data_IF_888803312626
#
_entry.id   IF_888803312626
#
_cell.length_a   1.000
_cell.length_b   1.000
_cell.length_c   1.000
_cell.angle_alpha   90.00
_cell.angle_beta   90.00
_cell.angle_gamma   90.00
#
_symmetry.space_group_name_H-M   'P 1'
#
loop_
_entity.id
_entity.type
_entity.pdbx_description
1 polymer ?
#
# COMPACT_ATOMS: atom_id res chain seq x y z
N UNK A 1 -6.23 -32.63 -13.20
CA UNK A 1 -5.98 -31.28 -13.09
C UNK A 1 -7.10 -30.22 -13.70
N UNK A 2 -7.81 -29.88 -13.13
CA UNK A 2 -8.70 -28.38 -13.55
C UNK A 2 -7.68 -27.33 -13.98
N UNK A 3 -8.01 -27.02 -15.29
CA UNK A 3 -7.46 -25.73 -15.40
C UNK A 3 -8.09 -24.77 -15.17
N UNK A 4 -7.80 -24.33 -13.60
CA UNK A 4 -7.89 -23.15 -13.21
C UNK A 4 -7.81 -21.62 -14.24
N UNK A 5 -8.90 -21.05 -14.64
CA UNK A 5 -9.00 -19.63 -15.14
C UNK A 5 -8.13 -18.75 -14.21
N UNK A 6 -7.34 -17.70 -15.16
CA UNK A 6 -6.13 -17.01 -14.72
C UNK A 6 -6.59 -15.55 -15.21
N UNK A 7 -7.10 -15.02 -14.40
CA UNK A 7 -7.32 -13.31 -15.06
C UNK A 7 -6.74 -12.43 -14.85
N UNK A 8 -6.47 -10.62 -15.34
CA UNK A 8 -6.15 -9.80 -15.06
C UNK A 8 -6.89 -8.91 -14.46
N UNK A 9 -6.96 -8.37 -13.28
CA UNK A 9 -7.21 -7.36 -12.87
C UNK A 9 -7.07 -5.74 -12.92
N UNK A 10 -7.74 -4.72 -13.58
CA UNK A 10 -7.57 -3.25 -13.55
C UNK A 10 -8.44 -2.45 -12.78
N UNK A 11 -7.48 -1.40 -12.28
CA UNK A 11 -8.75 -0.28 -11.41
C UNK A 11 -9.17 0.17 -12.27
N UNK A 12 -10.63 0.65 -12.31
CA UNK A 12 -11.39 1.40 -12.83
C UNK A 12 -11.20 2.74 -12.20
N UNK A 13 -11.65 3.03 -10.74
CA UNK A 13 -11.51 4.63 -9.79
C UNK A 13 -11.69 3.81 -8.61
N UNK A 14 -11.72 4.77 -7.81
CA UNK A 14 -11.78 4.87 -6.34
C UNK A 14 -13.22 4.96 -5.95
N UNK A 15 -13.85 4.22 -4.59
CA UNK A 15 -14.93 4.42 -4.19
C UNK A 15 -14.90 5.36 -2.82
N UNK A 16 -14.19 5.27 -2.41
CA UNK A 16 -13.76 5.43 -0.58
C UNK A 16 -12.28 4.70 -0.23
N UNK A 17 -11.66 5.69 0.95
CA UNK A 17 -10.79 4.92 1.04
C UNK A 17 -10.69 3.25 1.41
N UNK A 18 -11.48 2.61 1.45
CA UNK A 18 -11.60 1.55 1.69
C UNK A 18 -11.80 0.22 0.56
N UNK A 19 -12.67 0.89 -0.77
CA UNK A 19 -12.91 0.14 -1.76
C UNK A 19 -12.80 0.63 -2.91
N UNK A 20 -12.73 -0.09 -3.47
CA UNK A 20 -12.28 0.23 -5.32
C UNK A 20 -13.11 -0.36 -6.09
N UNK A 21 -13.30 -0.17 -7.56
CA UNK A 21 -14.25 -0.45 -8.73
C UNK A 21 -12.81 -1.20 -9.30
N UNK A 22 -13.04 -2.49 -9.64
CA UNK A 22 -12.43 -3.04 -10.88
C UNK A 22 -12.91 -3.63 -11.76
N UNK A 23 -12.11 -3.99 -12.80
CA UNK A 23 -12.65 -5.11 -13.92
C UNK A 23 -12.35 -5.76 -14.40
N UNK A 24 -12.54 -7.05 -14.00
CA UNK A 24 -11.97 -8.53 -14.40
C UNK A 24 -12.66 -9.16 -15.42
N UNK A 25 -12.26 -9.15 -16.58
CA UNK A 25 -12.92 -10.04 -17.72
C UNK A 25 -14.25 -9.75 -18.43
N UNK A 26 -14.17 -7.73 -18.54
CA UNK A 26 -15.52 -6.72 -18.96
C UNK A 26 -16.43 -7.51 -17.75
N UNK A 27 -16.36 -8.04 -16.68
CA UNK A 27 -17.35 -7.23 -15.36
C UNK A 27 -16.33 -6.55 -14.54
N UNK A 28 -17.67 -6.03 -13.56
CA UNK A 28 -17.02 -5.12 -12.67
C UNK A 28 -17.65 -5.69 -11.60
N UNK A 29 -16.52 -5.18 -10.62
CA UNK A 29 -16.46 -5.94 -8.91
C UNK A 29 -15.91 -4.78 -7.94
N UNK A 30 -17.09 -4.23 -7.22
CA UNK A 30 -16.23 -3.65 -5.73
C UNK A 30 -14.91 -4.80 -5.41
N UNK A 31 -13.98 -4.16 -4.90
CA UNK A 31 -12.96 -4.79 -4.10
C UNK A 31 -12.90 -4.89 -2.51
N UNK A 32 -13.05 -5.10 -1.91
CA UNK A 32 -12.53 -4.99 -0.04
C UNK A 32 -11.16 -5.59 0.24
N UNK A 33 -10.16 -4.74 -0.45
CA UNK A 33 -8.91 -5.31 -0.10
C UNK A 33 -7.79 -4.41 1.33
N UNK A 34 -8.34 -3.01 1.74
CA UNK A 34 -7.75 -2.36 3.00
C UNK A 34 -8.53 -1.91 3.27
N UNK A 35 -8.96 -2.32 4.74
CA UNK A 35 -9.75 -1.82 5.82
C UNK A 35 -8.93 -0.84 6.76
N UNK A 36 -9.27 0.91 6.56
CA UNK A 36 -8.15 1.38 7.45
C UNK A 36 -8.71 1.06 8.97
N UNK A 37 -9.46 0.28 9.31
CA UNK A 37 -10.19 -0.18 10.81
C UNK A 37 -9.21 -0.88 11.12
N UNK A 38 -8.85 -1.60 10.34
CA UNK A 38 -7.47 -3.12 10.87
C UNK A 38 -6.19 -2.08 10.36
N UNK A 39 -5.64 -2.53 11.62
CA UNK A 39 -4.33 -2.77 12.60
C UNK A 39 -3.40 -3.14 11.48
N UNK A 40 -3.94 -4.56 11.26
CA UNK A 40 -3.20 -5.74 10.00
C UNK A 40 -2.93 -5.26 9.53
N UNK A 41 -3.67 -4.30 8.53
CA UNK A 41 -3.40 -3.78 7.13
C UNK A 41 -2.18 -3.04 7.61
N UNK A 42 -1.83 -2.19 8.26
CA UNK A 42 -0.21 -1.15 8.35
C UNK A 42 1.17 -2.14 8.95
N UNK A 43 0.45 -3.14 9.51
CA UNK A 43 1.27 -4.03 9.57
C UNK A 43 1.69 -5.17 8.98
N UNK A 44 1.38 -4.79 7.65
CA UNK A 44 1.41 -6.22 6.32
C UNK A 44 2.22 -7.10 6.72
N UNK A 45 3.48 -6.85 6.73
CA UNK A 45 4.81 -7.49 6.88
C UNK A 45 4.56 -8.53 8.05
N UNK A 46 4.15 -8.69 8.90
CA UNK A 46 4.10 -9.43 10.13
C UNK A 46 2.67 -10.48 9.99
N UNK A 47 1.44 -9.86 9.15
CA UNK A 47 0.47 -10.61 8.41
C UNK A 47 -0.27 -10.61 7.71
N UNK A 48 1.09 -11.28 6.31
CA UNK A 48 1.26 -11.34 5.30
C UNK A 48 0.08 -12.44 4.31
N UNK A 49 -0.94 -13.23 5.46
CA UNK A 49 -1.88 -13.59 4.94
C UNK A 49 -2.94 -13.25 4.92
N UNK A 50 -3.24 -11.68 5.05
CA UNK A 50 -4.83 -10.14 5.00
C UNK A 50 -4.42 -10.42 3.68
N UNK A 51 -3.10 -10.36 2.42
CA UNK A 51 -2.99 -9.64 1.53
C UNK A 51 -2.89 -11.02 0.33
N UNK A 52 -3.53 -12.15 0.65
CA UNK A 52 -3.44 -13.74 0.08
C UNK A 52 -5.01 -14.02 -0.64
N UNK A 53 -5.77 -12.89 -0.09
CA UNK A 53 -7.11 -13.39 -0.95
C UNK A 53 -8.51 -11.75 -0.64
N UNK A 54 -8.44 -11.48 -1.39
CA UNK A 54 -9.81 -10.53 -1.10
C UNK A 54 -11.27 -10.64 -1.57
N UNK A 55 -12.22 -10.09 -0.81
CA UNK A 55 -13.63 -10.31 -1.05
C UNK A 55 -14.11 -9.43 -2.20
N UNK A 56 -14.38 -9.54 -3.23
CA UNK A 56 -14.98 -9.02 -4.35
C UNK A 56 -16.16 -9.59 -4.52
N UNK A 57 -17.39 -8.07 -4.71
CA UNK A 57 -19.01 -8.27 -5.05
C UNK A 57 -19.29 -7.69 -6.50
N UNK A 58 -19.92 -8.73 -7.40
CA UNK A 58 -20.09 -8.65 -8.85
C UNK A 58 -21.37 -7.32 -8.43
N UNK A 59 -21.08 -6.28 -9.34
CA UNK A 59 -21.51 -4.87 -9.37
C UNK A 59 -22.24 -4.65 -10.39
N UNK A 60 -21.08 -5.27 -11.68
CA UNK A 60 -21.62 -4.97 -13.21
C UNK A 60 -22.94 -4.38 -14.09
N UNK A 61 -24.49 -4.86 -13.78
CA UNK A 61 -25.47 -4.73 -13.68
C UNK A 61 -25.96 -3.08 -12.63
N UNK A 62 -25.42 -2.93 -11.56
CA UNK A 62 -25.61 -1.80 -10.96
C UNK A 62 -24.35 -0.79 -10.38
N UNK A 63 -23.42 -0.82 -11.84
CA UNK A 63 -22.42 0.01 -11.95
C UNK A 63 -22.73 1.81 -11.44
N UNK A 64 -23.37 2.10 -12.04
CA UNK A 64 -24.19 3.41 -12.25
C UNK A 64 -24.51 3.71 -10.61
N UNK A 65 -24.97 3.17 -9.83
CA UNK A 65 -25.37 3.31 -8.30
C UNK A 65 -23.83 3.84 -7.56
N UNK A 66 -22.50 3.42 -8.34
CA UNK A 66 -21.24 3.85 -7.43
C UNK A 66 -20.45 5.06 -8.01
N UNK A 67 -20.63 6.50 -7.38
CA UNK A 67 -19.78 7.33 -7.83
C UNK A 67 -18.32 7.16 -7.86
N UNK A 68 -17.90 6.90 -8.47
CA UNK A 68 -16.04 6.63 -8.85
C UNK A 68 -15.74 8.32 -8.18
N UNK A 69 -14.84 8.40 -6.98
CA UNK A 69 -14.16 9.77 -6.76
C UNK A 69 -12.89 9.88 -6.91
N UNK A 70 -12.38 10.90 -7.26
CA UNK A 70 -11.44 11.30 -7.66
C UNK A 70 -10.37 11.05 -6.92
N UNK A 71 -9.03 10.35 -7.15
CA UNK A 71 -8.10 10.17 -6.27
C UNK A 71 -7.52 11.63 -5.94
N UNK A 72 -7.27 11.52 -4.72
CA UNK A 72 -6.62 12.63 -3.77
C UNK A 72 -5.11 12.89 -4.32
N UNK A 73 -5.08 13.99 -4.43
CA UNK A 73 -3.48 14.30 -5.41
C UNK A 73 -2.26 13.90 -4.37
N UNK A 74 -2.38 13.95 -3.22
CA UNK A 74 -1.49 13.53 -2.20
C UNK A 74 -1.30 12.16 -3.09
N UNK A 75 -2.67 10.90 -3.07
CA UNK A 75 -2.44 9.39 -3.42
C UNK A 75 -1.71 9.81 -5.05
N UNK A 76 -1.41 10.42 -5.59
CA UNK A 76 -1.19 10.79 -7.42
C UNK A 76 0.07 11.02 -6.87
N UNK A 77 0.74 11.87 -5.94
CA UNK A 77 2.21 12.06 -5.05
C UNK A 77 2.34 10.74 -5.26
N UNK A 78 2.15 10.18 -4.12
CA UNK A 78 2.63 8.58 -4.05
C UNK A 78 2.62 7.50 -4.45
N UNK A 79 1.60 7.61 -5.95
CA UNK A 79 1.83 6.48 -6.84
C UNK A 79 2.69 7.17 -7.95
N UNK A 80 3.28 8.23 -8.43
CA UNK A 80 3.37 9.03 -9.09
C UNK A 80 5.37 8.70 -8.33
N UNK A 81 5.43 8.21 -7.82
CA UNK A 81 6.76 7.70 -6.55
C UNK A 81 6.63 6.15 -6.81
N UNK A 82 6.89 5.78 -8.22
CA UNK A 82 7.49 4.55 -8.60
C UNK A 82 8.78 4.43 -7.27
N UNK A 83 8.61 3.16 -6.16
CA UNK A 83 9.30 3.23 -5.31
C UNK A 83 10.80 3.14 -5.91
N UNK A 84 11.22 2.79 -6.60
CA UNK A 84 12.65 2.86 -7.56
C UNK A 84 13.03 3.90 -7.85
N UNK A 85 12.44 4.64 -8.62
CA UNK A 85 12.32 6.16 -9.12
C UNK A 85 12.33 7.08 -8.23
N UNK A 86 11.84 7.11 -7.43
CA UNK A 86 11.98 8.12 -6.15
C UNK A 86 12.77 8.06 -5.49
N UNK A 87 13.61 6.70 -4.82
CA UNK A 87 14.54 5.96 -4.09
C UNK A 87 15.80 6.34 -4.91
N UNK A 88 15.87 6.33 -6.17
CA UNK A 88 17.08 6.67 -7.15
C UNK A 88 16.78 8.03 -6.94
N UNK A 89 16.08 8.72 -7.22
CA UNK A 89 15.96 10.17 -6.95
C UNK A 89 16.76 10.81 -6.04
N UNK A 90 16.27 10.34 -4.78
CA UNK A 90 16.34 11.02 -3.83
C UNK A 90 17.63 10.63 -3.39
N UNK A 91 18.22 9.20 -3.54
CA UNK A 91 19.50 8.98 -3.29
C UNK A 91 20.49 9.66 -5.00
N UNK A 92 19.94 9.50 -5.89
CA UNK A 92 20.82 10.89 -6.85
C UNK A 92 21.15 12.33 -6.47
N UNK A 93 19.73 12.61 -5.77
CA UNK A 93 20.10 14.03 -4.96
C UNK A 93 20.98 14.35 -3.76
N UNK A 94 20.66 13.63 -2.62
CA UNK A 94 22.12 12.86 -1.19
C UNK A 94 22.91 12.38 -1.93
N UNK A 95 23.19 11.78 -3.49
CA UNK A 95 24.93 11.94 -3.54
C UNK A 95 25.42 12.79 -4.76
N UNK A 96 24.60 14.07 -5.32
CA UNK A 96 25.11 15.29 -6.03
C UNK A 96 24.85 16.08 -4.82
N UNK A 97 24.50 15.95 -3.84
CA UNK A 97 24.40 17.54 -3.09
C UNK A 97 24.71 16.69 -1.81
N UNK A 98 25.82 16.36 -1.19
CA UNK A 98 26.18 16.82 0.45
C UNK A 98 25.66 17.26 0.99
N UNK A 99 25.50 16.77 2.20
CA UNK A 99 24.31 17.69 3.48
C UNK A 99 24.07 18.78 3.33
N UNK A 100 23.40 19.63 2.70
CA UNK A 100 22.94 21.01 2.86
C UNK A 100 23.17 21.94 4.28
N UNK A 101 24.25 22.08 4.18
CA UNK A 101 24.90 22.58 5.54
C UNK A 101 24.22 23.24 6.70
N UNK A 102 22.85 24.03 5.47
CA UNK A 102 21.98 25.01 6.91
C UNK A 102 21.07 24.68 6.56
N UNK A 103 20.48 23.03 6.68
CA UNK A 103 19.77 22.44 7.08
C UNK A 103 20.37 20.72 8.26
N UNK A 104 21.63 20.88 8.60
CA UNK A 104 22.21 20.36 9.36
C UNK A 104 22.40 20.34 10.60
N UNK A 105 22.48 19.23 11.41
CA UNK A 105 22.33 19.58 12.94
C UNK A 105 22.58 18.00 13.41
N UNK A 106 23.76 18.01 14.04
CA UNK A 106 24.26 17.12 14.91
C UNK A 106 23.50 16.75 16.49
N UNK A 107 22.27 17.50 16.70
CA UNK A 107 21.70 16.92 17.68
C UNK A 107 20.56 16.07 17.11
N UNK A 108 19.83 15.90 16.17
CA UNK A 108 18.74 14.81 14.99
C UNK A 108 19.18 13.94 16.29
N UNK A 109 20.33 12.61 16.07
CA UNK A 109 20.57 11.70 16.71
C UNK A 109 19.99 11.46 18.31
N UNK A 110 20.62 13.02 18.95
CA UNK A 110 20.18 12.85 20.11
C UNK A 110 18.64 12.66 20.31
N UNK A 111 18.21 13.36 19.79
CA UNK A 111 16.53 13.17 19.61
C UNK A 111 15.85 12.47 18.76
N UNK A 112 16.29 11.04 18.66
CA UNK A 112 15.92 9.99 18.37
C UNK A 112 14.41 9.34 18.59
N UNK A 113 14.00 9.23 20.13
CA UNK A 113 13.24 9.33 20.69
C UNK A 113 12.04 10.46 20.26
N UNK A 114 11.87 11.53 20.87
CA UNK A 114 11.29 12.47 20.06
C UNK A 114 10.66 12.07 18.65
N UNK A 115 11.83 11.62 17.88
CA UNK A 115 11.61 11.17 16.24
C UNK A 115 10.14 10.29 16.42
N UNK A 116 10.64 9.68 17.18
CA UNK A 116 9.97 8.22 17.21
C UNK A 116 8.56 8.68 17.78
N UNK A 117 8.25 9.21 18.53
CA UNK A 117 7.08 9.76 19.13
C UNK A 117 6.31 10.42 17.95
N UNK A 118 6.63 11.68 17.75
CA UNK A 118 6.52 12.43 16.56
C UNK A 118 5.77 11.35 15.40
N UNK A 119 6.55 10.76 14.60
CA UNK A 119 6.41 9.45 13.50
C UNK A 119 5.23 8.82 14.05
N UNK A 120 4.99 8.66 15.19
CA UNK A 120 3.78 7.67 15.20
C UNK A 120 3.10 8.28 15.39
N UNK A 121 2.64 9.76 16.76
CA UNK A 121 1.85 10.44 16.16
C UNK A 121 1.11 10.33 15.06
N UNK A 122 1.85 11.38 13.98
CA UNK A 122 1.34 11.36 12.62
C UNK A 122 1.06 10.14 12.11
N UNK A 123 1.32 8.81 12.03
CA UNK A 123 0.90 7.45 11.94
C UNK A 123 -0.59 7.42 11.93
N UNK A 124 -0.86 7.66 13.52
CA UNK A 124 -2.54 7.61 14.21
C UNK A 124 -3.03 8.97 13.27
N UNK A 125 -2.50 9.96 13.12
CA UNK A 125 -3.52 11.06 12.10
C UNK A 125 -3.82 10.95 11.13
N UNK A 126 -2.65 9.77 10.26
CA UNK A 126 -3.12 9.62 8.60
C UNK A 126 -3.70 8.45 8.91
N UNK A 127 -3.96 7.31 9.85
CA UNK A 127 -5.13 6.77 10.32
C UNK A 127 -6.37 7.14 10.36
N UNK A 128 -5.98 8.08 11.66
CA UNK A 128 -7.71 8.90 11.56
C UNK A 128 -8.28 9.08 10.60
N UNK A 129 -7.56 10.19 9.35
CA UNK A 129 -8.00 10.53 8.22
C UNK A 129 -8.53 9.35 7.22
N UNK A 130 -7.79 8.89 7.17
CA UNK A 130 -8.24 7.16 6.56
C UNK A 130 -9.72 7.05 6.60
N UNK A 131 -9.93 6.84 7.97
CA UNK A 131 -11.64 6.35 8.76
C UNK A 131 -12.16 7.60 8.38
N UNK A 132 -12.00 8.55 8.65
CA UNK A 132 -12.79 10.16 8.34
C UNK A 132 -13.14 10.08 7.02
N UNK A 133 -12.66 9.29 5.80
CA UNK A 133 -13.24 8.97 4.18
C UNK A 133 -14.15 8.02 3.95
N UNK A 134 -14.20 7.35 4.89
CA UNK A 134 -14.90 5.93 4.59
C UNK A 134 -16.42 6.12 4.24
N UNK A 135 -16.96 5.97 3.18
CA UNK A 135 -18.57 6.30 2.56
C UNK A 135 -19.31 5.16 3.12
N UNK A 136 -19.94 5.63 4.19
CA UNK A 136 -21.26 4.53 4.95
C UNK A 136 -22.20 4.29 3.99
N UNK A 137 -22.44 4.79 3.13
CA UNK A 137 -23.38 4.89 1.69
C UNK A 137 -23.03 3.58 1.29
N UNK A 138 -21.65 2.49 1.11
CA UNK A 138 -21.54 1.45 0.22
C UNK A 138 -22.13 0.43 1.33
N UNK A 139 -22.92 0.20 0.85
CA UNK A 139 -23.92 -1.53 1.28
C UNK A 139 -23.41 -2.57 0.37
N UNK A 140 -23.21 -3.32 1.35
CA UNK A 140 -22.22 -4.52 0.24
C UNK A 140 -22.71 -5.75 0.79
N UNK A 141 -23.80 -5.54 1.87
CA UNK A 141 -24.01 -6.32 2.70
C UNK A 141 -25.02 -7.49 1.85
N UNK A 142 -25.71 -6.92 1.02
CA UNK A 142 -26.61 -7.47 -0.01
C UNK A 142 -26.19 -8.56 -1.19
N UNK A 143 -25.32 -8.23 -1.54
CA UNK A 143 -24.58 -8.66 -2.55
C UNK A 143 -23.64 -10.22 -2.46
N UNK A 144 -23.84 -10.94 -3.19
CA UNK A 144 -23.01 -12.31 -2.92
C UNK A 144 -21.65 -11.84 -3.51
N UNK A 145 -20.52 -12.01 -2.39
CA UNK A 145 -19.02 -11.66 -2.53
C UNK A 145 -18.91 -13.49 -3.05
N UNK A 146 -17.27 -12.76 -3.66
CA UNK A 146 -16.94 -13.95 -4.25
C UNK A 146 -15.37 -13.55 -3.68
N UNK A 147 -14.20 -14.66 -3.64
CA UNK A 147 -12.84 -14.30 -3.56
C UNK A 147 -12.32 -14.46 -4.53
N UNK A 148 -11.55 -13.75 -4.70
CA UNK A 148 -10.30 -13.11 -5.55
C UNK A 148 -8.58 -13.37 -4.89
N UNK A 149 -8.14 -14.49 -5.64
CA UNK A 149 -6.98 -14.62 -4.70
C UNK A 149 -6.06 -14.26 -5.85
N UNK A 150 -4.08 -14.04 -5.76
CA UNK A 150 -3.06 -13.94 -6.81
C UNK A 150 -2.81 -15.20 -6.62
N UNK A 151 -2.55 -15.66 -8.43
CA UNK A 151 -1.96 -17.20 -8.39
C UNK A 151 -0.46 -17.14 -9.30
N UNK A 152 -0.83 -16.05 -9.96
CA UNK A 152 1.12 -16.16 -10.70
C UNK A 152 0.96 -14.72 -10.68
N UNK A 153 2.67 -14.69 -10.77
CA UNK A 153 3.18 -13.26 -10.65
C UNK A 153 3.08 -12.96 -12.01
N UNK A 154 2.95 -11.50 -12.74
CA UNK A 154 3.20 -11.49 -13.86
C UNK A 154 4.58 -11.09 -14.42
N UNK A 155 5.28 -10.91 -13.80
CA UNK A 155 6.78 -10.59 -13.45
C UNK A 155 7.49 -11.45 -12.64
N UNK A 156 8.51 -12.56 -13.02
CA UNK A 156 8.52 -13.59 -12.04
C UNK A 156 10.41 -12.72 -11.65
N UNK A 157 10.16 -12.48 -10.05
CA UNK A 157 11.44 -12.09 -9.69
C UNK A 157 11.53 -13.76 -8.86
N UNK A 158 12.96 -13.92 -8.96
CA UNK A 158 13.14 -15.48 -8.96
C UNK A 158 13.81 -14.44 -7.02
N UNK A 159 13.08 -15.59 -6.04
CA UNK A 159 13.40 -15.03 -4.67
C UNK A 159 13.40 -16.13 -4.23
N UNK A 160 15.10 -16.57 -3.49
CA UNK A 160 15.23 -17.90 -2.76
C UNK A 160 14.56 -17.99 -1.85
N UNK A 161 13.69 -17.00 -0.83
CA UNK A 161 13.27 -17.00 0.85
C UNK A 161 11.63 -17.31 0.15
N UNK A 162 10.56 -18.31 1.14
CA UNK A 162 9.45 -18.00 0.91
C UNK A 162 8.78 -16.82 0.90
N UNK A 163 7.64 -16.48 0.26
CA UNK A 163 7.16 -15.08 0.14
C UNK A 163 6.57 -14.48 1.22
N UNK A 164 6.51 -14.95 2.80
CA UNK A 164 6.55 -14.60 4.03
C UNK A 164 7.36 -13.70 4.41
N UNK A 165 8.23 -14.74 4.73
CA UNK A 165 9.54 -14.36 5.07
C UNK A 165 10.24 -12.95 4.91
N UNK A 166 10.18 -13.21 3.27
CA UNK A 166 10.55 -12.08 2.46
C UNK A 166 10.17 -10.72 2.58
N UNK A 167 8.54 -11.01 2.58
CA UNK A 167 8.33 -9.46 2.74
C UNK A 167 8.20 -9.25 4.73
N UNK A 168 8.50 -10.22 5.39
CA UNK A 168 8.70 -9.77 6.73
C UNK A 168 9.88 -8.87 6.95
N UNK A 169 10.66 -9.69 6.43
CA UNK A 169 12.28 -8.73 6.73
C UNK A 169 12.64 -7.83 5.60
N UNK A 170 11.41 -7.69 4.11
CA UNK A 170 11.90 -6.21 4.07
C UNK A 170 10.85 -5.60 4.72
N UNK A 171 9.89 -6.01 4.88
CA UNK A 171 8.93 -4.53 5.76
C UNK A 171 10.03 -4.14 6.86
N UNK A 172 10.65 -5.22 8.12
CA UNK A 172 11.37 -5.06 8.92
C UNK A 172 12.85 -4.06 8.62
N UNK A 173 13.61 -4.35 7.60
CA UNK A 173 14.80 -3.98 7.07
C UNK A 173 14.53 -2.48 6.34
N UNK A 174 13.69 -2.48 5.61
CA UNK A 174 13.47 -1.61 4.91
C UNK A 174 12.88 -0.21 6.02
N UNK A 175 11.87 -0.64 7.19
CA UNK A 175 11.10 0.82 8.11
C UNK A 175 12.93 0.93 8.84
N UNK A 176 13.37 0.00 9.46
CA UNK A 176 14.97 0.59 9.94
C UNK A 176 15.97 1.27 9.21
N UNK A 177 16.03 0.91 7.88
CA UNK A 177 16.83 1.54 6.97
C UNK A 177 16.09 3.17 6.93
N UNK A 178 15.43 3.56 6.36
CA UNK A 178 14.46 4.93 6.68
C UNK A 178 14.77 5.50 7.81
N UNK A 179 14.52 4.84 9.11
CA UNK A 179 15.32 5.46 10.25
C UNK A 179 16.87 5.90 10.60
N UNK A 180 17.78 4.68 10.21
CA UNK A 180 18.94 4.94 10.12
C UNK A 180 19.22 5.76 9.53
N UNK A 181 19.23 5.88 8.22
CA UNK A 181 19.41 6.78 6.82
C UNK A 181 19.15 8.50 7.80
N UNK A 182 17.40 8.48 7.86
CA UNK A 182 16.94 9.79 7.95
C UNK A 182 17.08 10.59 9.46
N UNK A 183 18.08 9.36 10.67
CA UNK A 183 18.39 10.05 11.99
C UNK A 183 20.06 9.86 11.47
N UNK A 184 20.92 9.08 11.54
CA UNK A 184 22.19 9.57 11.67
C UNK A 184 22.48 10.23 10.53
N UNK A 185 22.10 10.80 9.34
CA UNK A 185 22.83 11.50 8.95
C UNK A 185 22.66 12.95 8.91
N UNK A 186 22.38 13.26 10.14
CA UNK A 186 21.97 14.48 10.98
C UNK A 186 21.56 15.80 9.99
N UNK A 187 20.54 15.66 9.42
CA UNK A 187 20.19 16.61 8.25
C UNK A 187 18.50 16.25 8.21
N UNK A 188 17.99 17.36 8.13
CA UNK A 188 16.09 17.68 8.11
C UNK A 188 15.75 17.15 7.15
N UNK A 189 16.12 17.36 6.06
CA UNK A 189 15.59 16.86 4.93
C UNK A 189 15.40 15.38 4.42
N UNK A 190 16.87 14.63 4.67
CA UNK A 190 16.75 13.35 4.98
C UNK A 190 16.10 13.00 5.78
N UNK A 191 15.68 13.42 7.59
CA UNK A 191 15.11 13.15 8.03
C UNK A 191 13.39 13.11 8.12
N UNK A 192 12.89 14.19 7.35
CA UNK A 192 11.82 14.19 6.44
C UNK A 192 11.18 12.81 5.52
N UNK A 193 12.43 13.17 4.44
CA UNK A 193 12.09 12.26 3.53
C UNK A 193 12.35 10.88 3.71
N UNK A 194 13.37 10.21 4.27
CA UNK A 194 13.31 8.69 4.71
C UNK A 194 12.95 8.43 5.87
N UNK A 195 12.89 9.19 7.08
CA UNK A 195 11.81 8.35 8.15
C UNK A 195 10.21 8.85 7.82
N UNK A 196 9.71 10.05 7.64
CA UNK A 196 8.57 9.93 7.43
C UNK A 196 7.83 9.93 6.25
N UNK A 197 8.09 10.50 4.98
CA UNK A 197 8.03 10.40 2.99
C UNK A 197 8.28 8.32 3.56
N UNK A 198 9.06 8.17 3.30
CA UNK A 198 9.90 6.98 3.11
C UNK A 198 9.25 5.54 4.26
N UNK A 199 9.25 5.72 5.36
CA UNK A 199 8.46 5.22 6.44
C UNK A 199 6.97 4.88 6.33
N UNK A 200 6.46 5.94 6.20
CA UNK A 200 4.56 5.98 5.92
C UNK A 200 4.51 5.39 4.72
N UNK A 201 5.27 5.49 3.26
CA UNK A 201 5.30 4.90 2.33
C UNK A 201 5.18 3.45 2.73
N UNK A 202 6.34 3.06 3.32
CA UNK A 202 6.41 1.31 3.30
C UNK A 202 4.93 0.97 4.30
N UNK A 203 4.43 1.68 5.18
CA UNK A 203 3.65 0.97 6.18
C UNK A 203 2.36 1.32 5.75
N UNK A 204 1.83 2.21 4.62
CA UNK A 204 0.61 2.65 3.85
C UNK A 204 1.17 1.86 2.23
N UNK A 205 2.22 0.71 1.43
CA UNK A 205 2.05 0.11 0.84
C UNK A 205 0.97 -0.57 0.14
N UNK A 206 -0.11 -1.42 1.06
CA UNK A 206 -0.71 -2.02 1.25
C UNK A 206 -1.89 -1.60 0.38
N UNK A 207 -1.77 0.12 0.90
CA UNK A 207 -2.80 0.45 0.65
C UNK A 207 -3.02 1.16 -1.02
N UNK A 208 -2.20 0.87 -1.76
CA UNK A 208 -1.42 0.87 -3.50
C UNK A 208 -2.15 -0.30 -3.69
N UNK A 209 -3.63 -0.31 -3.79
CA UNK A 209 -4.16 -1.57 -4.64
C UNK A 209 -3.65 -1.83 -5.82
N UNK A 210 -3.32 -0.95 -6.89
CA UNK A 210 -2.84 -0.80 -8.52
C UNK A 210 -1.76 -1.56 -8.37
N UNK A 211 -0.89 -1.78 -7.34
CA UNK A 211 0.67 -1.85 -7.13
C UNK A 211 0.45 -3.71 -7.05
N UNK A 212 -0.58 -4.06 -6.55
CA UNK A 212 -1.33 -5.36 -5.92
C UNK A 212 -1.63 -6.00 -7.14
N UNK A 213 -2.46 -5.43 -8.37
CA UNK A 213 -3.41 -5.80 -9.57
C UNK A 213 -2.40 -5.93 -10.40
N UNK A 214 -1.07 -4.61 -10.76
CA UNK A 214 -0.41 -5.16 -11.56
C UNK A 214 0.94 -5.95 -11.42
N UNK A 215 1.07 -6.52 -10.54
CA UNK A 215 1.80 -7.13 -10.35
C UNK A 215 1.87 -8.63 -10.39
N UNK A 216 0.25 -9.16 -10.27
CA UNK A 216 -0.39 -10.41 -9.87
C UNK A 216 -1.71 -10.92 -11.33
N UNK A 217 -1.73 -12.08 -11.76
CA UNK A 217 -2.37 -12.80 -12.09
C UNK A 217 -3.32 -13.24 -10.73
N UNK A 218 -4.98 -13.14 -11.17
CA UNK A 218 -5.66 -14.02 -9.89
C UNK A 218 -6.40 -14.70 -10.32
N UNK A 219 -7.29 -15.80 -9.41
CA UNK A 219 -8.21 -16.38 -9.94
C UNK A 219 -9.45 -16.17 -8.46
N UNK A 220 -10.46 -16.06 -9.50
CA UNK A 220 -12.14 -15.78 -8.85
C UNK A 220 -12.19 -17.24 -8.27
N UNK A 221 -12.80 -17.44 -6.85
CA UNK A 221 -13.93 -18.66 -6.13
C UNK A 221 -14.80 -18.06 -6.10
N UNK A 222 -16.01 -19.12 -5.75
CA UNK A 222 -17.38 -18.98 -5.12
C UNK A 222 -16.89 -19.04 -3.66
N UNK A 223 -17.77 -18.82 -2.74
CA UNK A 223 -17.43 -18.78 -0.92
C UNK A 223 -17.52 -19.91 -1.13
N UNK A 224 -18.74 -21.11 -1.58
CA UNK A 224 -18.70 -22.33 -1.75
C UNK A 224 -17.29 -23.25 -1.99
N UNK A 225 -16.30 -23.11 -2.64
CA UNK A 225 -15.10 -23.72 -3.02
C UNK A 225 -13.81 -23.18 -2.31
N UNK A 226 -14.12 -22.16 -1.28
CA UNK A 226 -12.62 -21.75 -0.74
C UNK A 226 -12.34 -22.12 0.37
#
# INVERSE_FOLDING_TARGET
>A
MEKKDKYVARVVGRLDNRYYLIEVHNRLYVIDYFNPKDIRNYLWGFFPKHFLSYNIYDVTDRSDRYKIKSNPKWLSVLKSINASSFISLVVALWLLFFPPTFAHNDKIPQFWLPILVVFVVGLLLIITFLNLGLDKSIDLEQLDHKIISPTTVIKSEKTYLPEKLAKFIFFVLGLSACFIVGILTSNYFTLFFFTFVGGYALILYPYFIEIILNKYKFQIKNTQEA
#
